data_IF_463686328818
#
_entry.id   IF_463686328818
#
_cell.length_a   1.000
_cell.length_b   1.000
_cell.length_c   1.000
_cell.angle_alpha   90.00
_cell.angle_beta   90.00
_cell.angle_gamma   90.00
#
_symmetry.space_group_name_H-M   'P 1'
#
loop_
_entity.id
_entity.type
_entity.pdbx_description
1 polymer ?
#
# COMPACT_ATOMS: atom_id res chain seq x y z
N UNK A 1 22.98 1.34 -14.05
CA UNK A 1 23.36 1.66 -15.46
C UNK A 1 22.01 2.54 -15.21
N UNK A 2 21.79 3.54 -15.84
CA UNK A 2 20.62 4.47 -15.49
C UNK A 2 19.80 4.30 -16.88
N UNK A 3 18.70 4.20 -16.76
CA UNK A 3 17.23 3.63 -17.79
C UNK A 3 16.64 5.10 -18.07
N UNK A 4 16.48 5.31 -19.72
CA UNK A 4 15.83 6.48 -19.61
C UNK A 4 14.73 6.17 -20.55
N UNK A 5 13.67 6.29 -19.92
CA UNK A 5 11.91 6.39 -21.05
C UNK A 5 11.42 7.13 -21.25
N UNK A 6 10.38 7.35 -21.99
CA UNK A 6 9.89 8.83 -22.12
C UNK A 6 8.39 7.70 -22.06
N UNK A 7 7.32 8.74 -20.96
CA UNK A 7 6.19 7.82 -20.38
C UNK A 7 5.19 8.47 -21.73
N UNK A 8 4.96 8.27 -23.01
CA UNK A 8 4.20 9.34 -24.30
C UNK A 8 3.23 7.60 -24.46
N UNK A 9 2.94 6.31 -23.86
CA UNK A 9 2.04 5.47 -23.57
C UNK A 9 1.54 5.47 -22.60
N UNK A 10 0.34 4.33 -23.10
CA UNK A 10 -0.60 4.23 -21.91
C UNK A 10 0.01 3.20 -20.53
N UNK A 11 0.64 2.92 -20.56
CA UNK A 11 1.50 1.55 -19.74
C UNK A 11 3.13 1.56 -20.52
N UNK A 12 4.16 1.30 -19.52
CA UNK A 12 5.57 1.00 -19.44
C UNK A 12 5.31 0.04 -18.57
N UNK A 13 6.25 -1.18 -19.49
CA UNK A 13 7.13 -1.97 -18.78
C UNK A 13 8.47 -1.91 -18.61
N UNK A 14 8.72 -2.25 -17.33
CA UNK A 14 10.05 -1.96 -16.74
C UNK A 14 10.40 -3.42 -15.58
N UNK A 15 11.62 -3.62 -14.87
CA UNK A 15 11.59 -4.92 -14.30
C UNK A 15 10.89 -4.93 -13.06
N UNK A 16 10.42 -6.30 -12.78
CA UNK A 16 10.10 -6.57 -11.48
C UNK A 16 9.70 -5.94 -10.11
N UNK A 17 11.71 -6.46 -9.56
CA UNK A 17 12.47 -5.99 -8.72
C UNK A 17 12.56 -4.00 -8.16
N UNK A 18 12.38 -3.49 -9.62
CA UNK A 18 12.41 -2.05 -9.23
C UNK A 18 11.18 -1.50 -9.19
N UNK A 19 10.76 -2.00 -9.86
CA UNK A 19 8.80 -1.88 -9.61
C UNK A 19 8.41 -1.84 -8.31
N UNK A 20 8.70 -3.45 -7.26
CA UNK A 20 8.07 -3.77 -6.21
C UNK A 20 8.75 -2.85 -5.28
N UNK A 21 10.30 -2.91 -5.20
CA UNK A 21 10.67 -2.72 -4.16
C UNK A 21 11.72 -1.34 -4.52
N UNK A 22 11.96 -0.56 -5.33
CA UNK A 22 12.41 0.88 -5.37
C UNK A 22 11.66 1.62 -5.08
N UNK A 23 12.75 2.75 -4.82
CA UNK A 23 12.24 4.23 -4.07
C UNK A 23 11.99 4.95 -5.21
N UNK A 24 10.38 5.65 -5.12
CA UNK A 24 9.59 6.50 -6.32
C UNK A 24 10.12 7.78 -5.75
N UNK A 25 10.84 8.62 -6.69
CA UNK A 25 11.37 9.82 -6.74
C UNK A 25 10.44 10.96 -7.72
N UNK A 26 9.78 11.70 -6.93
CA UNK A 26 9.39 13.11 -7.95
C UNK A 26 9.99 14.15 -8.32
N UNK A 27 10.47 14.24 -9.77
CA UNK A 27 11.86 15.62 -9.89
C UNK A 27 10.82 15.87 -10.94
N UNK A 28 10.52 17.28 -10.87
CA UNK A 28 9.43 17.98 -11.45
C UNK A 28 8.32 17.11 -12.34
N UNK A 29 8.04 17.06 -13.34
CA UNK A 29 7.00 16.14 -14.33
C UNK A 29 7.86 14.93 -14.51
N UNK A 30 8.93 14.42 -14.22
CA UNK A 30 9.47 12.91 -14.41
C UNK A 30 9.44 12.21 -12.83
N UNK A 31 9.58 11.04 -13.37
CA UNK A 31 9.46 9.77 -12.06
C UNK A 31 10.80 9.23 -12.16
N UNK A 32 11.50 9.14 -11.29
CA UNK A 32 12.96 8.44 -10.79
C UNK A 32 12.54 7.16 -10.05
N UNK A 33 12.93 6.04 -10.26
CA UNK A 33 12.70 4.37 -9.28
C UNK A 33 14.09 4.47 -9.24
N UNK A 34 14.80 4.40 -8.31
CA UNK A 34 15.96 3.33 -8.10
C UNK A 34 15.97 2.14 -6.90
N UNK A 35 16.56 1.60 -7.45
CA UNK A 35 17.02 0.32 -6.45
C UNK A 35 18.26 0.35 -6.46
N UNK A 36 19.43 -0.44 -5.77
CA UNK A 36 20.64 -0.97 -5.20
C UNK A 36 21.01 -1.11 -6.88
N UNK A 37 20.83 -1.97 -8.15
CA UNK A 37 21.56 -2.24 -9.02
C UNK A 37 20.86 -1.12 -10.18
N UNK A 38 20.35 -0.55 -10.02
CA UNK A 38 19.41 0.39 -11.13
C UNK A 38 18.64 1.56 -10.58
N UNK A 39 18.93 2.15 -11.77
CA UNK A 39 17.83 3.49 -12.00
C UNK A 39 17.22 3.76 -13.41
N UNK A 40 16.01 4.30 -12.99
CA UNK A 40 15.08 4.41 -13.94
C UNK A 40 14.77 5.96 -14.29
N UNK A 41 14.77 6.24 -15.32
CA UNK A 41 14.22 8.21 -15.30
C UNK A 41 13.12 8.04 -16.12
N UNK A 42 11.86 8.05 -16.00
CA UNK A 42 10.77 8.27 -17.40
C UNK A 42 10.10 9.56 -17.17
N UNK A 43 10.79 10.06 -17.89
CA UNK A 43 10.54 11.67 -18.37
C UNK A 43 8.74 11.63 -19.19
N UNK A 44 8.14 12.94 -18.34
CA UNK A 44 7.23 13.23 -18.35
C UNK A 44 6.00 12.12 -17.72
N UNK A 45 6.49 11.56 -16.38
CA UNK A 45 5.28 10.30 -16.24
C UNK A 45 4.50 11.46 -15.56
N UNK A 46 4.36 12.64 -14.48
CA UNK A 46 3.18 13.25 -14.20
C UNK A 46 2.76 13.91 -15.13
N UNK A 47 2.83 14.11 -16.57
CA UNK A 47 1.86 14.88 -17.47
C UNK A 47 1.10 14.02 -18.13
N UNK A 48 1.20 12.69 -17.98
CA UNK A 48 1.02 11.12 -19.00
C UNK A 48 0.04 10.32 -18.36
N UNK A 49 0.65 9.86 -16.80
CA UNK A 49 0.40 9.16 -15.68
C UNK A 49 0.04 7.40 -16.57
N UNK A 50 0.79 6.93 -16.65
CA UNK A 50 1.09 5.39 -17.72
C UNK A 50 0.91 4.88 -16.66
N UNK A 51 0.04 3.58 -16.58
CA UNK A 51 0.46 2.31 -15.58
C UNK A 51 1.86 2.11 -15.69
N UNK A 52 2.26 1.86 -14.59
CA UNK A 52 3.88 0.81 -14.67
C UNK A 52 3.66 -1.15 -14.36
N UNK A 53 3.48 -1.45 -15.35
CA UNK A 53 3.63 -2.82 -15.34
C UNK A 53 5.17 -3.89 -15.16
N UNK A 54 5.37 -5.20 -14.80
CA UNK A 54 6.51 -5.84 -15.42
C UNK A 54 5.76 -6.90 -16.37
N UNK A 55 7.00 -7.36 -17.02
CA UNK A 55 7.07 -8.30 -18.47
C UNK A 55 6.19 -9.99 -17.76
N UNK A 56 6.21 -9.85 -16.41
CA UNK A 56 6.23 -10.64 -15.39
C UNK A 56 4.19 -10.71 -15.60
N UNK A 57 3.83 -9.32 -15.05
CA UNK A 57 2.73 -9.02 -14.93
C UNK A 57 1.85 -7.96 -14.06
N UNK A 58 3.08 -7.94 -12.46
CA UNK A 58 2.90 -7.30 -11.75
C UNK A 58 2.57 -5.73 -12.68
N UNK A 59 1.64 -5.22 -11.89
CA UNK A 59 1.03 -3.73 -11.73
C UNK A 59 1.14 -2.75 -11.04
N UNK A 60 1.43 -1.41 -11.21
CA UNK A 60 1.10 -0.05 -9.84
C UNK A 60 0.29 0.87 -11.20
N UNK A 61 -0.61 0.91 -10.40
CA UNK A 61 -1.70 2.02 -10.68
C UNK A 61 -1.24 3.49 -11.43
N UNK A 62 -1.32 4.28 -11.51
CA UNK A 62 -0.48 5.68 -11.65
C UNK A 62 -1.41 6.43 -10.36
N UNK A 63 -1.94 6.38 -9.73
CA UNK A 63 -2.62 6.53 -8.01
C UNK A 63 -1.48 6.09 -7.33
N UNK A 64 -1.42 4.47 -7.41
CA UNK A 64 -0.21 4.14 -6.63
C UNK A 64 1.46 4.73 -6.51
N UNK A 65 1.49 5.13 -7.91
CA UNK A 65 2.54 5.24 -8.45
C UNK A 65 2.97 6.97 -7.92
N UNK A 66 1.78 7.82 -7.94
CA UNK A 66 1.60 9.25 -6.97
C UNK A 66 1.90 9.01 -6.00
N UNK A 67 1.63 8.05 -4.93
CA UNK A 67 1.03 7.81 -3.47
C UNK A 67 2.56 7.86 -2.87
N UNK A 68 3.52 6.71 -3.94
CA UNK A 68 4.74 6.15 -3.99
C UNK A 68 5.72 6.85 -3.74
N UNK A 69 5.91 8.04 -5.27
CA UNK A 69 6.89 9.12 -5.03
C UNK A 69 6.63 10.18 -4.23
N UNK A 70 8.17 9.77 -3.28
CA UNK A 70 8.49 11.28 -2.35
C UNK A 70 8.74 12.47 -3.26
N UNK A 71 8.56 14.07 -2.95
CA UNK A 71 8.91 15.32 -3.60
C UNK A 71 9.93 15.08 -2.67
N UNK A 72 11.14 15.73 -2.81
CA UNK A 72 12.18 16.09 -1.86
C UNK A 72 12.04 17.18 -1.13
N UNK A 73 11.00 17.34 0.03
CA UNK A 73 10.89 18.46 0.80
C UNK A 73 10.31 17.84 2.49
N UNK A 74 11.24 17.96 3.36
CA UNK A 74 11.03 17.46 4.87
C UNK A 74 9.87 18.48 5.20
N UNK A 75 9.00 17.66 5.98
CA UNK A 75 8.33 18.19 7.47
C UNK A 75 7.87 17.25 8.18
N UNK A 76 7.54 17.16 9.39
CA UNK A 76 7.21 16.50 10.00
C UNK A 76 5.34 17.14 10.49
N UNK A 77 4.56 16.35 10.40
CA UNK A 77 3.31 16.56 11.09
C UNK A 77 3.19 14.80 11.81
N UNK A 78 2.25 15.57 12.99
CA UNK A 78 1.78 14.47 14.23
C UNK A 78 0.63 15.13 14.71
N UNK A 79 -0.52 14.46 14.59
CA UNK A 79 -1.34 15.27 15.23
C UNK A 79 -2.60 14.02 15.76
N UNK A 80 -3.25 14.14 16.49
CA UNK A 80 -4.86 13.53 16.96
C UNK A 80 -5.69 14.32 16.05
N UNK A 81 -6.09 13.70 15.35
CA UNK A 81 -7.22 14.07 14.08
C UNK A 81 -8.11 13.33 13.94
N UNK A 82 -9.48 14.28 13.93
CA UNK A 82 -10.61 13.12 13.12
C UNK A 82 -10.75 12.43 12.04
N UNK A 83 -9.46 12.98 11.48
CA UNK A 83 -9.79 11.89 9.99
C UNK A 83 -8.39 10.87 9.94
N UNK A 84 -8.17 10.77 11.02
CA UNK A 84 -7.48 9.18 11.39
C UNK A 84 -8.25 8.03 10.89
N UNK A 85 -8.07 6.91 10.03
CA UNK A 85 -8.55 6.04 9.50
C UNK A 85 -8.05 4.55 10.86
N UNK A 86 -7.59 5.04 11.50
CA UNK A 86 -6.84 3.89 12.30
C UNK A 86 -5.65 4.12 13.51
N UNK A 87 -5.69 3.31 14.35
CA UNK A 87 -4.30 3.41 14.87
C UNK A 87 -3.03 2.38 15.15
N UNK A 88 -2.11 2.26 14.90
CA UNK A 88 -1.02 1.49 15.14
C UNK A 88 -0.66 0.36 16.42
N UNK A 89 -1.19 -0.26 16.26
CA UNK A 89 -1.44 -1.37 18.10
C UNK A 89 -0.08 -2.04 18.11
N UNK A 90 0.55 -2.34 17.26
CA UNK A 90 2.01 -2.49 17.01
C UNK A 90 3.28 -1.71 16.37
N UNK A 91 4.32 -1.88 16.75
CA UNK A 91 5.60 -1.18 16.04
C UNK A 91 6.36 -1.61 16.73
N UNK A 92 7.03 -2.73 16.01
CA UNK A 92 8.16 -3.58 15.98
C UNK A 92 9.56 -3.66 14.82
N UNK A 93 10.62 -2.92 15.27
CA UNK A 93 12.32 -2.58 14.06
C UNK A 93 11.66 -1.63 14.19
N UNK A 94 12.43 -1.07 12.38
CA UNK A 94 12.47 -0.03 11.61
C UNK A 94 11.50 -0.12 10.41
N UNK A 95 10.14 0.30 11.17
CA UNK A 95 9.06 0.58 10.67
C UNK A 95 8.52 2.13 10.31
N UNK A 96 8.53 2.78 8.94
CA UNK A 96 8.43 4.15 8.26
C UNK A 96 6.87 3.80 7.74
N UNK A 97 6.24 5.42 7.52
CA UNK A 97 5.10 5.43 6.98
C UNK A 97 6.13 6.45 6.08
N UNK A 98 5.69 7.01 4.80
CA UNK A 98 5.37 7.71 4.09
C UNK A 98 3.94 8.53 4.25
N UNK A 99 4.15 10.03 4.69
CA UNK A 99 2.94 10.64 4.27
C UNK A 99 3.47 11.72 3.73
N UNK A 100 2.42 11.59 2.30
CA UNK A 100 2.72 12.89 1.53
C UNK A 100 4.38 12.68 1.28
N UNK A 101 4.97 13.71 1.71
CA UNK A 101 6.55 14.05 1.22
C UNK A 101 7.34 13.78 2.84
N UNK A 102 7.07 13.36 3.42
CA UNK A 102 7.41 13.23 4.54
C UNK A 102 7.62 11.85 5.00
N UNK A 103 8.78 11.56 5.91
CA UNK A 103 9.08 9.97 6.46
C UNK A 103 8.70 9.86 7.95
N UNK A 104 8.04 9.30 8.46
CA UNK A 104 7.89 9.17 9.71
C UNK A 104 8.12 7.66 10.43
N UNK A 105 9.50 7.59 10.91
CA UNK A 105 9.34 6.22 11.94
C UNK A 105 8.03 6.13 13.14
N UNK A 106 7.37 5.14 12.79
CA UNK A 106 6.15 4.59 13.35
C UNK A 106 6.29 4.03 15.12
N UNK A 107 5.87 4.60 15.77
CA UNK A 107 5.43 4.61 17.52
C UNK A 107 4.60 3.61 17.17
N UNK A 108 3.83 2.63 18.60
CA UNK A 108 2.95 2.10 19.06
C UNK A 108 1.95 3.34 19.79
N UNK A 109 0.69 2.82 18.98
CA UNK A 109 -0.21 4.55 19.26
C UNK A 109 -0.10 5.52 18.37
N UNK A 110 0.19 5.54 17.54
CA UNK A 110 0.42 6.87 16.20
C UNK A 110 -0.48 6.42 14.91
N UNK A 111 -1.18 7.40 15.13
CA UNK A 111 -2.31 6.91 13.75
C UNK A 111 -2.32 7.25 12.49
N UNK A 112 -2.61 6.04 11.86
CA UNK A 112 -2.99 6.14 10.20
C UNK A 112 -3.84 6.84 9.98
N UNK A 113 -3.50 7.48 8.35
CA UNK A 113 -4.34 7.76 7.51
C UNK A 113 -4.34 7.79 6.27
N UNK A 114 -5.45 7.93 5.66
CA UNK A 114 -5.85 7.78 4.10
C UNK A 114 -4.57 7.98 3.18
N UNK A 115 -4.02 7.17 2.70
CA UNK A 115 -2.66 7.01 1.58
C UNK A 115 -1.31 6.84 2.13
N UNK A 116 -1.61 6.94 3.74
CA UNK A 116 0.12 6.86 3.97
C UNK A 116 0.37 5.64 3.45
N UNK A 117 1.52 5.59 2.94
CA UNK A 117 2.72 4.04 2.19
C UNK A 117 3.34 3.60 3.66
N UNK A 118 2.56 2.82 4.23
CA UNK A 118 3.64 1.72 5.55
C UNK A 118 4.71 0.79 4.64
N UNK A 119 5.85 1.30 5.42
CA UNK A 119 7.01 0.24 5.06
C UNK A 119 7.26 -0.42 6.19
N UNK A 120 7.37 -1.83 6.46
CA UNK A 120 8.33 -2.63 7.01
C UNK A 120 9.95 -3.04 7.13
N UNK A 121 10.87 -2.30 7.38
CA UNK A 121 11.96 -1.94 6.24
C UNK A 121 12.69 -3.27 7.13
N UNK A 122 12.21 -3.49 8.78
CA UNK A 122 13.37 -4.65 9.31
C UNK A 122 12.65 -5.25 10.65
N UNK A 123 10.93 -5.13 10.66
CA UNK A 123 10.18 -5.50 11.66
C UNK A 123 8.32 -5.81 11.10
N UNK A 124 8.03 -5.63 12.12
CA UNK A 124 6.51 -5.97 11.54
C UNK A 124 5.75 -4.58 12.74
N UNK A 125 4.31 -4.33 11.83
CA UNK A 125 3.51 -3.45 11.95
C UNK A 125 1.86 -4.13 12.20
N UNK A 126 1.33 -3.24 13.37
CA UNK A 126 0.08 -4.05 13.36
C UNK A 126 -0.91 -2.53 13.52
N UNK A 127 -2.16 -2.41 12.73
CA UNK A 127 -2.53 -1.92 12.71
C UNK A 127 -4.29 -1.65 12.95
N UNK A 128 -4.99 -1.38 13.57
CA UNK A 128 -6.31 -0.97 14.10
C UNK A 128 -7.11 -0.02 13.41
N UNK A 129 -8.13 -0.53 12.10
CA UNK A 129 -8.72 1.13 11.51
C UNK A 129 -10.29 1.33 12.70
N UNK A 130 -10.67 2.26 12.05
CA UNK A 130 -12.22 2.28 13.05
C UNK A 130 -13.09 1.19 12.52
N UNK A 131 -13.16 1.08 11.33
CA UNK A 131 -14.28 -0.49 11.29
C UNK A 131 -14.08 -1.02 11.84
N UNK A 132 -13.05 -1.49 13.03
CA UNK A 132 -12.70 -2.78 13.78
C UNK A 132 -11.99 -3.31 13.38
N UNK A 133 -11.44 -3.27 11.60
CA UNK A 133 -10.57 -4.03 10.92
C UNK A 133 -9.34 -3.64 11.99
N UNK A 134 -8.53 -4.89 11.56
CA UNK A 134 -7.12 -5.34 12.02
C UNK A 134 -6.45 -5.40 10.77
N UNK A 135 -5.15 -4.91 10.83
CA UNK A 135 -4.18 -5.36 9.21
C UNK A 135 -2.82 -5.59 10.03
N UNK A 136 -2.02 -6.54 9.61
CA UNK A 136 -0.72 -6.55 10.00
C UNK A 136 0.29 -6.75 9.18
N UNK A 137 1.22 -6.11 8.72
CA UNK A 137 2.01 -6.56 7.99
C UNK A 137 4.42 -7.04 8.67
N UNK A 138 4.40 -7.79 8.02
CA UNK A 138 5.71 -7.96 8.41
C UNK A 138 6.96 -7.28 7.92
N UNK A 139 8.51 -7.89 8.20
CA UNK A 139 9.42 -7.24 7.11
C UNK A 139 9.37 -7.37 6.16
N UNK A 140 9.78 -6.54 5.06
CA UNK A 140 9.74 -6.62 3.98
C UNK A 140 8.68 -5.83 3.35
N UNK A 141 7.31 -5.57 3.77
CA UNK A 141 6.24 -5.44 3.44
C UNK A 141 6.08 -3.89 2.96
N UNK A 142 5.45 -3.71 2.06
CA UNK A 142 4.74 -2.08 1.75
C UNK A 142 3.63 -2.17 1.15
N UNK A 143 2.65 -1.09 2.23
CA UNK A 143 1.51 -1.13 1.94
C UNK A 143 0.80 0.42 1.75
N UNK A 144 -0.19 0.07 1.44
CA UNK A 144 -1.04 1.66 1.36
C UNK A 144 -2.75 1.77 1.55
N UNK A 145 -3.25 2.22 2.32
CA UNK A 145 -4.62 1.91 2.37
C UNK A 145 -5.92 3.27 1.44
N UNK A 146 -5.59 3.19 0.15
CA UNK A 146 -6.05 4.14 -0.48
C UNK A 146 -7.70 5.02 -0.87
N UNK A 147 -8.26 3.84 0.37
CA UNK A 147 -10.00 3.93 0.20
C UNK A 147 -10.20 3.89 1.64
N UNK A 148 -10.93 4.36 2.09
CA UNK A 148 -11.51 3.79 3.64
C UNK A 148 -12.65 4.75 3.90
N UNK A 149 -13.91 4.62 3.71
CA UNK A 149 -15.23 5.58 3.85
C UNK A 149 -15.63 4.53 5.19
N UNK A 150 -16.32 4.80 5.96
CA UNK A 150 -16.60 4.10 7.37
C UNK A 150 -17.49 5.63 8.11
N UNK A 151 -18.69 5.12 8.18
CA UNK A 151 -19.84 5.95 9.11
C UNK A 151 -20.25 4.72 10.18
N UNK A 152 -19.88 5.36 11.24
CA UNK A 152 -20.64 4.05 12.36
C UNK A 152 -21.85 3.82 12.95
N UNK A 153 -22.89 4.78 12.00
CA UNK A 153 -24.02 5.09 12.38
C UNK A 153 -24.63 4.11 11.48
N UNK A 154 -24.04 4.22 10.17
CA UNK A 154 -24.41 3.64 8.46
C UNK A 154 -22.80 2.57 8.39
N UNK A 155 -22.60 1.41 9.29
CA UNK A 155 -21.66 0.59 8.55
C UNK A 155 -21.77 0.02 7.18
N UNK A 156 -23.62 -0.39 6.81
CA UNK A 156 -23.57 -0.67 5.68
C UNK A 156 -23.35 -0.35 4.08
N UNK A 157 -22.71 1.05 4.10
CA UNK A 157 -21.93 1.94 3.34
C UNK A 157 -20.87 2.38 2.74
N UNK A 158 -20.19 1.80 3.75
CA UNK A 158 -18.47 1.49 3.70
C UNK A 158 -17.86 1.09 2.98
N UNK A 159 -16.99 1.52 2.78
CA UNK A 159 -15.81 0.99 1.60
C UNK A 159 -14.29 0.97 1.83
N UNK A 160 -13.51 0.07 1.82
CA UNK A 160 -12.13 0.24 2.05
C UNK A 160 -11.27 -0.51 0.95
N UNK A 161 -10.28 -0.22 0.38
CA UNK A 161 -8.89 -0.93 -0.43
C UNK A 161 -7.60 -0.70 0.37
N UNK A 162 -6.90 -1.97 0.87
CA UNK A 162 -5.55 -1.77 1.04
C UNK A 162 -5.27 -2.45 -0.21
N UNK A 163 -3.99 -1.67 -0.32
CA UNK A 163 -2.67 -2.35 -1.65
C UNK A 163 -1.38 -2.72 -0.65
N UNK A 164 -1.35 -3.78 -1.08
CA UNK A 164 0.04 -4.71 -0.15
C UNK A 164 0.76 -4.81 -1.61
N UNK A 165 1.81 -4.31 -1.52
CA UNK A 165 2.92 -3.65 -2.94
C UNK A 165 3.46 -5.15 -2.67
N UNK A 166 4.18 -5.41 -1.67
CA UNK A 166 4.96 -6.45 -1.28
C UNK A 166 4.97 -7.12 0.04
N UNK A 167 5.15 -7.95 0.51
CA UNK A 167 5.83 -8.55 1.83
C UNK A 167 4.12 -9.65 2.45
N UNK A 168 4.48 -10.28 3.49
CA UNK A 168 3.56 -11.03 4.26
C UNK A 168 2.29 -9.97 5.04
N UNK A 169 0.81 -9.91 4.60
CA UNK A 169 0.09 -9.56 5.52
C UNK A 169 -0.95 -10.39 5.97
N UNK A 170 -1.50 -10.11 7.09
CA UNK A 170 -2.76 -10.49 7.83
C UNK A 170 -3.52 -9.39 8.14
N UNK A 171 -4.73 -10.08 7.94
CA UNK A 171 -6.02 -9.13 8.45
C UNK A 171 -7.22 -9.86 8.88
N UNK A 172 -8.27 -8.88 9.67
CA UNK A 172 -8.72 -9.87 10.24
C UNK A 172 -10.35 -8.19 9.92
N UNK A 173 -11.55 -8.56 8.95
CA UNK A 173 -12.13 -7.96 8.58
C UNK A 173 -12.96 -7.02 9.81
N UNK A 174 -13.11 -6.12 9.27
CA UNK A 174 -14.62 -5.43 10.58
C UNK A 174 -15.53 -5.31 10.11
N UNK A 175 -16.26 -4.09 10.18
CA UNK A 175 -17.55 -3.70 9.67
C UNK A 175 -17.83 -3.68 8.42
N UNK A 176 -16.99 -3.02 7.66
CA UNK A 176 -16.86 -2.65 5.86
C UNK A 176 -17.31 -3.83 5.45
N UNK A 177 -16.35 -4.74 5.91
CA UNK A 177 -16.60 -6.16 4.81
C UNK A 177 -17.86 -6.75 5.10
N UNK A 178 -18.93 -6.43 5.67
CA UNK A 178 -20.12 -7.02 5.88
C UNK A 178 -20.60 -5.96 5.34
N UNK A 179 -20.59 -4.80 4.69
CA UNK A 179 -21.47 -3.70 4.12
C UNK A 179 -22.08 -4.00 2.55
N UNK A 180 -21.29 -5.41 1.76
CA UNK A 180 -21.50 -6.37 0.51
C UNK A 180 -20.53 -6.67 0.16
N UNK A 181 -20.79 -7.07 -1.67
CA UNK A 181 -20.21 -7.27 -2.49
C UNK A 181 -19.28 -5.79 -2.60
N UNK A 182 -17.77 -6.46 -2.26
CA UNK A 182 -16.58 -5.67 -2.95
C UNK A 182 -16.18 -4.25 -2.15
N UNK A 183 -17.04 -4.53 -0.81
CA UNK A 183 -16.98 -3.29 -0.21
C UNK A 183 -15.31 -3.15 0.72
N UNK A 184 -15.28 -3.75 0.63
CA UNK A 184 -13.51 -4.16 1.60
C UNK A 184 -12.74 -5.32 0.41
N UNK A 185 -11.62 -4.41 0.30
CA UNK A 185 -10.63 -5.28 -1.14
C UNK A 185 -9.52 -5.03 -0.19
N UNK A 186 -8.37 -6.04 -0.76
CA UNK A 186 -6.70 -5.93 -0.50
C UNK A 186 -6.10 -6.08 -2.34
N UNK A 187 -5.73 -5.43 -2.55
CA UNK A 187 -5.22 -5.46 -4.00
C UNK A 187 -3.93 -5.86 -3.60
N UNK A 188 -3.52 -6.31 -4.22
CA UNK A 188 -1.95 -7.04 -4.74
C UNK A 188 -1.71 -6.58 -6.18
N UNK A 189 -0.17 -6.30 -6.67
CA UNK A 189 0.68 -6.06 -8.01
C UNK A 189 0.04 -7.15 -9.34
N UNK A 190 -0.25 -8.65 -8.81
CA UNK A 190 -1.26 -9.62 -9.17
C UNK A 190 -2.54 -10.15 -9.42
N UNK A 191 -3.15 -9.50 -7.89
CA UNK A 191 -4.61 -10.30 -7.81
C UNK A 191 -5.47 -8.94 -7.04
N UNK A 192 -6.19 -8.84 -7.15
CA UNK A 192 -7.38 -8.11 -6.19
C UNK A 192 -8.31 -9.22 -5.29
N UNK A 193 -8.46 -9.19 -4.51
CA UNK A 193 -9.10 -10.08 -3.29
C UNK A 193 -10.43 -9.20 -2.96
N UNK A 194 -11.41 -9.77 -2.95
CA UNK A 194 -12.99 -9.34 -2.36
C UNK A 194 -13.08 -10.30 -0.69
N UNK A 195 -13.22 -8.84 0.17
CA UNK A 195 -13.34 -9.33 1.21
C UNK A 195 -14.92 -9.80 1.73
N UNK A 196 -15.61 -10.68 2.53
CA UNK A 196 -16.34 -10.64 3.37
C UNK A 196 -16.50 -11.21 4.19
N UNK A 197 -16.76 -10.45 5.78
CA UNK A 197 -16.95 -10.87 6.85
C UNK A 197 -15.75 -12.36 6.81
N UNK A 198 -14.74 -12.17 7.53
CA UNK A 198 -13.70 -13.14 7.45
C UNK A 198 -12.20 -13.03 7.75
N UNK A 199 -11.53 -13.38 8.59
CA UNK A 199 -10.17 -13.69 8.68
C UNK A 199 -8.94 -14.20 7.57
N UNK A 200 -8.33 -13.37 7.27
CA UNK A 200 -7.75 -13.71 6.18
C UNK A 200 -5.74 -13.62 6.37
N UNK A 201 -5.55 -14.20 6.31
CA UNK A 201 -3.71 -14.65 6.19
C UNK A 201 -3.24 -14.38 4.42
N UNK A 202 -2.76 -13.76 4.39
CA UNK A 202 -1.99 -13.46 2.99
C UNK A 202 -0.56 -13.15 2.49
N UNK A 203 -0.11 -14.12 1.37
CA UNK A 203 1.25 -13.58 1.47
C UNK A 203 1.65 -12.92 0.24
N UNK A 204 1.80 -11.70 -0.14
CA UNK A 204 2.14 -11.24 -1.59
C UNK A 204 3.01 -10.82 -1.89
N UNK A 205 3.70 -11.97 -2.79
CA UNK A 205 4.86 -12.19 -2.97
C UNK A 205 4.83 -11.59 -4.55
N UNK A 206 6.24 -11.56 -5.22
CA UNK A 206 6.90 -11.49 -6.39
C UNK A 206 5.76 -12.27 -7.82
N UNK A 207 5.68 -12.38 -8.64
CA UNK A 207 5.32 -13.21 -9.34
C UNK A 207 6.21 -13.96 -9.82
N UNK A 208 6.02 -15.40 -10.08
CA UNK A 208 6.77 -16.97 -9.96
C UNK A 208 7.07 -17.09 -8.72
N UNK A 209 6.93 -16.87 -7.20
CA UNK A 209 6.45 -17.62 -6.35
C UNK A 209 4.95 -17.37 -5.50
N UNK A 210 4.76 -18.48 -4.97
CA UNK A 210 3.10 -18.81 -4.37
C UNK A 210 2.62 -17.98 -3.98
N UNK A 211 1.84 -16.98 -4.39
CA UNK A 211 0.64 -16.26 -3.55
C UNK A 211 -0.34 -17.04 -2.93
N UNK A 212 0.44 -16.98 -1.70
CA UNK A 212 -0.62 -17.33 -0.22
C UNK A 212 -1.60 -16.76 0.23
N UNK A 213 -2.93 -17.32 -0.24
CA UNK A 213 -4.28 -16.83 0.57
C UNK A 213 -4.67 -17.63 1.54
N UNK A 214 -4.80 -17.12 2.84
CA UNK A 214 -5.29 -18.47 3.80
C UNK A 214 -6.41 -17.87 4.31
N UNK A 215 -7.66 -18.20 3.97
CA UNK A 215 -9.00 -17.91 4.74
C UNK A 215 -9.37 -18.77 5.88
N UNK A 216 -9.03 -17.97 7.08
CA UNK A 216 -9.62 -18.35 8.17
C UNK A 216 -10.55 -18.56 8.59
N UNK A 217 -11.87 -19.55 9.05
CA UNK A 217 -13.08 -19.08 9.69
C UNK A 217 -13.05 -18.12 10.93
N UNK A 218 -14.41 -17.00 10.64
CA UNK A 218 -14.30 -16.40 12.03
C UNK A 218 -15.09 -17.69 12.99
N UNK A 219 -14.99 -16.79 14.35
CA UNK A 219 -15.96 -17.33 15.28
C UNK A 219 -17.50 -17.30 15.38
N UNK A 220 -18.03 -16.53 14.11
CA UNK A 220 -19.22 -16.02 13.96
C UNK A 220 -19.67 -16.73 12.71
N UNK A 221 -19.00 -17.81 12.13
CA UNK A 221 -19.28 -18.95 10.83
C UNK A 221 -19.18 -18.16 9.58
#
# INVERSE_FOLDING_TARGET
VSEIIQAGTTNIVIESDILLYGQYLRIDSDLQIRSEFKTILIKDYFQHTPTLSSLKGSTITPKLVSLLAINTSPGFVAFEDPNAIGKITIAEGTVIIQRANQQIELQEGDLIYLNDVVEAKGGSVGIAFADQTTLSVDNGSRMVVDEFVYDADNPSTGSMNANVITGNFSFVSGEIAKAGNDAMTVTTPVLTIGVRGTQVAGKALQEGEENEIVLLPNADG
#
